data_IF_511422225212
#
_entry.id   IF_511422225212
#
_cell.length_a   1.000
_cell.length_b   1.000
_cell.length_c   1.000
_cell.angle_alpha   90.00
_cell.angle_beta   90.00
_cell.angle_gamma   90.00
#
_symmetry.space_group_name_H-M   'P 1'
#
loop_
_entity.id
_entity.type
_entity.pdbx_description
1 polymer ?
#
# COMPACT_ATOMS: atom_id res chain seq x y z
N UNK A 1 -2.36 -11.68 7.07
CA UNK A 1 -1.67 -10.78 6.17
C UNK A 1 -0.51 -11.59 6.00
N UNK A 2 0.59 -11.13 6.89
CA UNK A 2 1.57 -11.81 6.83
C UNK A 2 2.08 -12.88 6.80
N UNK A 3 1.52 -14.17 7.34
CA UNK A 3 2.09 -15.49 7.27
C UNK A 3 1.68 -16.26 5.54
N UNK A 4 0.81 -15.55 4.93
CA UNK A 4 -0.11 -15.74 4.11
C UNK A 4 1.38 -16.09 2.33
N UNK A 5 2.38 -14.91 2.82
CA UNK A 5 3.01 -14.57 1.87
C UNK A 5 4.37 -15.57 2.44
N UNK A 6 3.96 -16.01 3.19
CA UNK A 6 5.65 -16.77 4.00
C UNK A 6 6.36 -15.87 4.16
N UNK A 7 6.25 -14.49 4.76
CA UNK A 7 7.47 -14.16 4.87
C UNK A 7 6.81 -12.63 6.06
N UNK A 8 6.77 -13.52 7.40
CA UNK A 8 6.25 -12.62 8.45
C UNK A 8 7.24 -11.54 8.48
N UNK A 9 6.85 -10.10 8.98
CA UNK A 9 7.73 -8.96 9.54
C UNK A 9 8.29 -9.02 10.66
N UNK A 10 7.52 -9.71 11.60
CA UNK A 10 7.91 -10.26 13.10
C UNK A 10 7.45 -10.76 13.88
N UNK A 11 8.07 -11.31 14.42
CA UNK A 11 7.16 -12.04 15.58
C UNK A 11 6.77 -12.07 17.10
N UNK A 12 5.47 -12.54 17.32
CA UNK A 12 4.65 -12.11 18.40
C UNK A 12 4.82 -13.77 19.19
N UNK A 13 5.34 -13.88 20.55
CA UNK A 13 5.31 -14.95 21.24
C UNK A 13 5.38 -14.93 22.28
N UNK A 14 4.42 -15.08 23.90
CA UNK A 14 4.90 -14.78 24.83
C UNK A 14 4.59 -13.23 25.32
N UNK A 15 3.83 -12.61 24.23
CA UNK A 15 3.83 -11.05 24.47
C UNK A 15 5.02 -10.27 24.10
N UNK A 16 6.24 -10.91 23.55
CA UNK A 16 7.35 -9.83 23.21
C UNK A 16 6.88 -10.05 21.79
N UNK A 17 7.23 -8.67 21.11
CA UNK A 17 7.64 -8.70 19.50
C UNK A 17 9.45 -8.91 19.38
N UNK A 18 9.49 -10.36 18.76
CA UNK A 18 10.93 -10.00 18.36
C UNK A 18 11.15 -9.84 16.85
N UNK A 19 12.37 -9.70 16.72
CA UNK A 19 12.88 -10.24 15.08
C UNK A 19 12.50 -11.45 14.45
N UNK A 20 12.88 -11.85 13.35
CA UNK A 20 12.71 -13.48 12.97
C UNK A 20 13.75 -13.75 12.57
N UNK A 21 12.96 -15.43 13.45
CA UNK A 21 14.67 -15.95 13.66
C UNK A 21 15.06 -16.37 12.29
N UNK A 22 16.51 -16.90 12.44
CA UNK A 22 16.58 -17.60 10.87
C UNK A 22 15.86 -18.38 9.99
N UNK A 23 15.37 -19.04 10.61
CA UNK A 23 14.18 -20.34 10.17
C UNK A 23 13.31 -19.82 9.55
N UNK A 24 12.82 -18.40 9.84
CA UNK A 24 11.39 -17.90 9.31
C UNK A 24 12.32 -17.41 7.70
N UNK A 25 13.30 -16.68 8.54
CA UNK A 25 13.76 -16.32 6.95
C UNK A 25 14.36 -16.94 6.27
N UNK A 26 14.79 -18.71 6.58
CA UNK A 26 15.28 -19.29 5.24
C UNK A 26 13.83 -19.59 4.78
N UNK A 27 12.90 -19.93 5.48
CA UNK A 27 11.23 -20.70 5.00
C UNK A 27 11.33 -18.89 3.66
N UNK A 28 11.14 -18.05 4.42
CA UNK A 28 11.13 -16.97 3.10
C UNK A 28 11.81 -16.82 1.62
N UNK A 29 12.88 -17.30 1.97
CA UNK A 29 13.91 -17.32 1.10
C UNK A 29 13.06 -18.37 0.37
N UNK A 30 13.13 -19.61 0.75
CA UNK A 30 12.76 -21.02 -0.18
C UNK A 30 11.81 -20.70 -1.00
N UNK A 31 10.86 -19.92 0.04
CA UNK A 31 8.97 -19.06 -0.88
C UNK A 31 9.41 -18.28 -1.66
N UNK A 32 10.50 -17.41 -2.06
CA UNK A 32 10.81 -16.84 -2.98
C UNK A 32 10.93 -17.36 -3.85
N UNK A 33 12.36 -18.18 -3.79
CA UNK A 33 12.59 -19.34 -4.96
C UNK A 33 11.30 -19.93 -5.56
N UNK A 34 10.57 -20.50 -4.96
CA UNK A 34 9.71 -21.42 -5.56
C UNK A 34 8.50 -20.18 -6.45
N UNK A 35 8.31 -19.78 -5.64
CA UNK A 35 7.04 -18.23 -6.56
C UNK A 35 8.17 -18.11 -8.16
N UNK A 36 9.59 -17.61 -7.93
CA UNK A 36 10.03 -17.22 -8.89
C UNK A 36 10.39 -18.92 -10.01
N UNK A 37 10.52 -19.29 -9.80
CA UNK A 37 10.15 -20.81 -10.57
C UNK A 37 9.27 -21.13 -10.83
N UNK A 38 7.97 -20.58 -10.66
CA UNK A 38 6.36 -20.83 -10.99
C UNK A 38 6.21 -19.68 -12.03
N UNK A 39 7.28 -18.26 -11.64
CA UNK A 39 6.55 -17.21 -13.29
C UNK A 39 7.55 -17.41 -14.15
N UNK A 40 9.26 -18.37 -13.66
CA UNK A 40 9.64 -18.85 -14.81
C UNK A 40 8.95 -19.80 -15.47
N UNK A 41 8.46 -21.12 -14.54
CA UNK A 41 7.94 -22.01 -15.41
C UNK A 41 6.34 -21.37 -16.44
N UNK A 42 5.87 -20.81 -15.87
CA UNK A 42 4.84 -20.24 -16.89
C UNK A 42 5.10 -19.14 -17.74
N UNK A 43 6.05 -18.24 -17.92
CA UNK A 43 6.79 -17.65 -19.23
C UNK A 43 7.41 -18.84 -20.23
N UNK A 44 8.21 -19.93 -19.46
CA UNK A 44 8.50 -20.75 -20.41
C UNK A 44 7.27 -22.08 -21.16
N UNK A 45 6.58 -22.29 -20.52
CA UNK A 45 5.32 -22.81 -20.87
C UNK A 45 4.90 -22.04 -21.87
N UNK A 46 4.42 -20.44 -21.91
CA UNK A 46 3.98 -19.89 -22.59
C UNK A 46 4.23 -19.90 -23.72
N UNK A 47 5.84 -19.81 -23.85
CA UNK A 47 7.21 -19.54 -25.01
C UNK A 47 6.95 -21.06 -25.63
N UNK A 48 6.76 -21.97 -24.75
CA UNK A 48 6.62 -23.47 -25.88
C UNK A 48 5.07 -23.73 -26.74
N UNK A 49 4.54 -23.05 -25.88
CA UNK A 49 2.73 -23.24 -26.03
C UNK A 49 2.88 -22.27 -27.92
N UNK A 50 3.70 -21.17 -27.34
CA UNK A 50 3.28 -20.27 -28.44
C UNK A 50 2.99 -20.67 -30.33
N UNK A 51 3.54 -21.90 -30.28
CA UNK A 51 3.59 -22.12 -31.82
C UNK A 51 2.15 -22.79 -32.03
N UNK A 52 0.86 -22.78 -31.31
CA UNK A 52 -0.74 -21.93 -31.59
C UNK A 52 -0.74 -21.39 -31.95
N UNK A 53 -1.10 -20.82 -32.93
CA UNK A 53 -1.40 -19.54 -33.85
C UNK A 53 -2.28 -18.71 -32.92
N UNK A 54 -2.45 -18.51 -31.50
CA UNK A 54 -3.20 -18.07 -30.53
C UNK A 54 -2.43 -16.79 -29.91
N UNK A 55 -1.21 -17.28 -29.81
CA UNK A 55 -0.64 -15.92 -29.18
C UNK A 55 0.22 -15.26 -29.86
N UNK A 56 0.32 -14.02 -29.74
CA UNK A 56 1.35 -13.26 -30.71
C UNK A 56 2.43 -12.92 -29.69
N UNK A 57 3.43 -12.47 -31.02
CA UNK A 57 4.53 -12.16 -29.98
C UNK A 57 4.41 -11.17 -29.25
N UNK A 58 3.65 -10.04 -29.26
CA UNK A 58 3.90 -9.44 -28.45
C UNK A 58 3.21 -9.82 -26.60
N UNK A 59 2.62 -11.13 -26.84
CA UNK A 59 1.96 -11.31 -25.58
C UNK A 59 3.16 -12.45 -24.88
N UNK A 60 3.86 -12.62 -25.68
CA UNK A 60 5.19 -13.66 -25.39
C UNK A 60 6.03 -12.91 -24.54
N UNK A 61 6.47 -11.33 -25.45
CA UNK A 61 7.37 -10.10 -24.48
C UNK A 61 6.05 -9.50 -23.33
N UNK A 62 5.22 -9.49 -23.44
CA UNK A 62 4.46 -9.17 -21.94
C UNK A 62 4.74 -10.28 -20.62
N UNK A 63 4.68 -11.43 -21.22
CA UNK A 63 5.02 -12.53 -20.23
C UNK A 63 6.53 -13.05 -19.88
N UNK A 64 7.21 -12.45 -20.33
CA UNK A 64 8.61 -12.52 -20.09
C UNK A 64 8.62 -11.03 -19.17
N UNK A 65 8.22 -10.01 -19.47
CA UNK A 65 8.12 -8.74 -18.89
C UNK A 65 7.61 -8.90 -17.28
N UNK A 66 6.39 -9.76 -17.41
CA UNK A 66 5.69 -10.11 -16.17
C UNK A 66 6.34 -11.05 -15.27
N UNK A 67 7.69 -11.90 -16.00
CA UNK A 67 8.47 -12.90 -15.23
C UNK A 67 9.62 -11.98 -14.23
N UNK A 68 10.17 -11.06 -15.35
CA UNK A 68 11.59 -10.74 -14.49
C UNK A 68 10.34 -9.63 -13.36
N UNK A 69 9.18 -8.75 -13.67
CA UNK A 69 8.75 -7.41 -13.17
C UNK A 69 8.35 -8.06 -11.84
N UNK A 70 7.37 -9.40 -11.28
CA UNK A 70 7.51 -10.24 -10.26
C UNK A 70 8.23 -10.82 -9.85
N UNK A 71 9.07 -11.29 -10.75
CA UNK A 71 10.33 -11.78 -9.72
C UNK A 71 11.29 -11.29 -8.68
N UNK A 72 11.39 -9.78 -9.40
CA UNK A 72 12.36 -8.63 -8.92
C UNK A 72 10.99 -8.34 -7.63
N UNK A 73 9.96 -8.19 -7.70
CA UNK A 73 9.01 -7.67 -6.69
C UNK A 73 8.74 -8.92 -5.85
N UNK A 74 9.01 -10.26 -5.69
CA UNK A 74 9.23 -11.38 -4.30
C UNK A 74 10.37 -10.91 -3.85
N UNK A 75 11.05 -10.82 -4.39
CA UNK A 75 12.96 -10.44 -4.41
C UNK A 75 12.87 -9.05 -3.28
N UNK A 76 12.25 -7.91 -4.00
CA UNK A 76 12.57 -7.18 -3.08
C UNK A 76 11.77 -7.15 -1.85
N UNK A 77 10.05 -8.14 -2.01
CA UNK A 77 9.46 -7.86 -0.88
C UNK A 77 10.49 -9.04 0.17
N UNK A 78 11.09 -9.96 0.14
CA UNK A 78 11.85 -10.66 0.67
C UNK A 78 12.98 -9.31 1.27
N UNK A 79 13.82 -8.45 0.77
CA UNK A 79 14.96 -8.26 1.16
C UNK A 79 14.56 -7.12 2.58
N UNK A 80 13.44 -6.23 1.44
CA UNK A 80 12.69 -5.23 2.20
C UNK A 80 12.11 -5.89 3.63
N UNK A 81 11.47 -7.27 3.43
CA UNK A 81 11.16 -8.14 4.94
C UNK A 81 12.49 -8.03 6.00
N UNK A 82 13.91 -8.71 5.54
CA UNK A 82 14.75 -8.47 6.36
C UNK A 82 15.44 -7.64 6.43
N UNK A 83 16.06 -6.50 5.80
CA UNK A 83 16.54 -4.96 6.06
C UNK A 83 15.20 -4.25 7.22
N UNK A 84 14.50 -4.13 6.50
CA UNK A 84 12.73 -2.98 7.61
C UNK A 84 12.55 -4.68 8.97
N UNK A 85 13.25 -5.44 9.39
CA UNK A 85 12.68 -5.85 10.49
C UNK A 85 12.88 -5.29 11.58
N UNK A 86 14.04 -4.76 12.10
CA UNK A 86 13.94 -4.17 13.45
C UNK A 86 12.84 -2.48 13.22
N UNK A 87 12.76 -2.26 12.36
CA UNK A 87 12.21 -1.23 11.96
C UNK A 87 10.71 -0.96 11.97
N UNK A 88 10.47 -2.18 11.37
CA UNK A 88 8.88 -2.53 11.63
C UNK A 88 8.62 -3.42 12.96
N UNK A 89 9.15 -3.49 14.16
CA UNK A 89 9.29 -3.81 15.37
C UNK A 89 9.06 -2.17 15.91
N UNK A 90 10.03 -1.36 15.90
CA UNK A 90 10.21 -0.04 16.78
C UNK A 90 8.39 0.80 15.88
N UNK A 91 7.94 0.72 14.57
CA UNK A 91 6.74 1.27 14.14
C UNK A 91 5.75 0.36 14.97
N UNK A 92 5.60 -1.04 15.56
CA UNK A 92 4.54 -1.87 16.05
C UNK A 92 4.28 -1.27 18.09
N UNK A 93 6.04 -1.21 18.66
CA UNK A 93 6.04 -0.33 19.49
C UNK A 93 5.75 0.66 19.63
N UNK A 94 6.22 1.92 18.86
CA UNK A 94 5.77 3.37 18.95
C UNK A 94 4.11 3.13 18.89
N UNK A 95 3.54 2.67 17.72
CA UNK A 95 1.99 2.88 17.52
C UNK A 95 1.42 1.95 18.44
N UNK A 96 1.80 1.24 19.31
CA UNK A 96 1.44 0.65 20.93
C UNK A 96 0.98 1.80 21.81
N UNK A 97 2.31 2.41 22.24
CA UNK A 97 2.79 3.58 23.21
C UNK A 97 2.15 4.68 22.47
N UNK A 98 1.86 5.14 21.81
CA UNK A 98 0.35 5.67 21.34
C UNK A 98 -0.66 5.91 21.14
N UNK A 99 -1.19 4.13 21.14
CA UNK A 99 -2.54 3.95 21.49
C UNK A 99 -2.57 3.44 22.41
N UNK A 100 -1.86 3.30 23.68
CA UNK A 100 -1.78 3.00 24.93
C UNK A 100 -2.25 4.61 25.55
N UNK A 101 -2.13 5.57 24.81
CA UNK A 101 -1.90 7.21 25.68
C UNK A 101 -3.03 7.52 25.25
N UNK A 102 -3.67 7.78 23.74
CA UNK A 102 -4.93 7.90 23.52
C UNK A 102 -5.81 7.16 24.14
N UNK A 103 -5.89 6.35 24.75
CA UNK A 103 -7.16 5.17 25.13
C UNK A 103 -8.02 5.20 24.16
N UNK A 104 -7.64 4.35 22.73
CA UNK A 104 -9.07 4.28 22.25
C UNK A 104 -10.04 3.75 22.41
N UNK A 105 -11.45 3.89 22.75
CA UNK A 105 -12.49 2.81 22.95
C UNK A 105 -12.25 1.54 22.50
N UNK A 106 -12.70 0.53 23.26
CA UNK A 106 -12.38 -0.88 22.97
C UNK A 106 -12.77 -1.06 21.23
N UNK A 107 -13.90 0.00 21.38
CA UNK A 107 -15.26 -0.40 20.89
C UNK A 107 -14.98 0.51 18.72
N UNK A 108 -14.05 1.49 19.02
CA UNK A 108 -13.32 2.26 17.80
C UNK A 108 -12.27 0.80 17.15
N UNK A 109 -11.29 -0.11 18.16
CA UNK A 109 -10.26 -1.22 17.83
C UNK A 109 -11.12 -1.88 17.07
N UNK A 110 -12.34 -2.65 17.45
CA UNK A 110 -13.15 -3.47 16.77
C UNK A 110 -13.83 -3.56 16.05
N UNK A 111 -13.96 -1.76 15.70
CA UNK A 111 -14.60 -1.28 14.41
C UNK A 111 -13.39 -1.47 12.90
N UNK A 112 -12.51 -1.13 13.24
CA UNK A 112 -10.94 -0.80 12.81
C UNK A 112 -10.86 -2.43 12.26
N UNK A 113 -10.63 -3.66 12.98
CA UNK A 113 -10.47 -4.89 12.97
C UNK A 113 -11.69 -5.63 11.92
N UNK A 114 -12.92 -5.37 12.51
CA UNK A 114 -13.92 -5.58 11.20
C UNK A 114 -13.89 -5.10 10.14
N UNK A 115 -13.61 -3.96 9.79
CA UNK A 115 -13.49 -3.19 8.74
C UNK A 115 -12.30 -3.94 7.56
N UNK A 116 -11.20 -3.91 8.44
CA UNK A 116 -10.10 -4.83 7.93
C UNK A 116 -10.74 -5.82 7.30
N UNK A 117 -10.97 -7.13 8.16
CA UNK A 117 -11.55 -8.00 7.61
C UNK A 117 -12.57 -8.30 6.78
N UNK A 118 -13.57 -7.29 6.28
CA UNK A 118 -14.12 -7.38 5.43
C UNK A 118 -13.51 -6.70 4.04
N UNK A 119 -12.99 -5.84 4.27
CA UNK A 119 -12.03 -5.70 3.08
C UNK A 119 -10.87 -6.32 2.36
N UNK A 120 -10.45 -7.42 3.21
CA UNK A 120 -9.66 -8.39 3.03
C UNK A 120 -10.53 -9.75 2.10
N UNK A 121 -11.61 -9.64 3.18
CA UNK A 121 -12.53 -10.72 2.07
C UNK A 121 -13.14 -10.34 0.57
N UNK A 122 -13.29 -8.88 0.89
CA UNK A 122 -13.95 -8.10 -0.40
C UNK A 122 -13.05 -8.22 -1.37
N UNK A 123 -11.77 -8.03 -1.27
CA UNK A 123 -10.60 -8.50 -2.10
C UNK A 123 -10.26 -9.43 -2.50
N UNK A 124 -10.48 -10.11 -1.74
CA UNK A 124 -10.73 -12.60 -1.88
C UNK A 124 -11.50 -12.25 -3.27
N UNK A 125 -12.53 -11.73 -2.84
CA UNK A 125 -14.08 -12.22 -3.75
C UNK A 125 -14.32 -11.52 -5.36
N UNK A 126 -12.81 -10.03 -5.49
CA UNK A 126 -12.39 -9.64 -6.22
C UNK A 126 -11.48 -10.13 -7.11
N UNK A 127 -11.29 -11.31 -6.55
CA UNK A 127 -10.37 -12.00 -7.21
C UNK A 127 -10.34 -13.14 -7.97
N UNK A 128 -11.40 -14.11 -6.68
CA UNK A 128 -12.21 -15.36 -6.81
C UNK A 128 -13.45 -14.90 -8.44
N UNK A 129 -14.00 -14.37 -8.22
CA UNK A 129 -15.22 -14.58 -8.87
C UNK A 129 -14.75 -14.51 -10.73
N UNK A 130 -13.98 -13.19 -10.98
CA UNK A 130 -13.04 -13.45 -12.36
C UNK A 130 -12.04 -14.73 -12.56
N UNK A 131 -11.50 -15.29 -11.35
CA UNK A 131 -10.71 -16.68 -11.59
C UNK A 131 -11.60 -17.48 -11.82
N UNK A 132 -13.01 -18.04 -11.35
CA UNK A 132 -13.58 -18.90 -11.70
C UNK A 132 -13.79 -19.21 -13.02
N UNK A 133 -14.27 -17.87 -13.35
CA UNK A 133 -15.00 -17.89 -14.80
C UNK A 133 -13.97 -18.07 -15.52
N UNK A 134 -12.38 -17.83 -15.63
CA UNK A 134 -11.66 -17.47 -16.40
C UNK A 134 -11.25 -19.44 -15.87
N UNK A 135 -10.91 -19.93 -15.25
CA UNK A 135 -10.55 -21.27 -14.99
C UNK A 135 -11.32 -22.61 -15.83
N UNK A 136 -12.85 -22.21 -16.09
CA UNK A 136 -13.74 -22.46 -16.96
C UNK A 136 -13.02 -23.03 -18.33
N UNK A 137 -12.00 -21.62 -18.74
CA UNK A 137 -11.76 -21.34 -20.33
C UNK A 137 -10.56 -21.31 -20.45
N UNK A 138 -9.64 -21.21 -19.44
CA UNK A 138 -7.94 -20.78 -19.70
C UNK A 138 -7.19 -22.74 -18.73
N UNK A 139 -6.28 -22.59 -18.99
CA UNK A 139 -5.24 -23.66 -18.89
C UNK A 139 -4.93 -23.54 -17.20
N UNK A 140 -5.32 -24.36 -16.60
CA UNK A 140 -4.98 -24.64 -14.93
C UNK A 140 -3.85 -23.66 -14.60
N UNK A 141 -2.73 -24.04 -15.09
CA UNK A 141 -1.03 -23.65 -14.85
C UNK A 141 -1.40 -21.81 -14.88
N UNK A 142 -1.67 -21.36 -16.24
CA UNK A 142 -1.86 -19.72 -16.04
C UNK A 142 -2.40 -19.41 -14.49
N UNK A 143 -3.62 -19.83 -14.53
CA UNK A 143 -4.65 -19.24 -13.45
C UNK A 143 -3.63 -19.68 -11.66
N UNK A 144 -3.04 -20.56 -11.87
CA UNK A 144 -2.03 -20.60 -10.74
C UNK A 144 -1.52 -19.46 -10.07
N UNK A 145 -0.43 -18.75 -11.12
CA UNK A 145 0.29 -17.66 -11.61
C UNK A 145 -0.26 -16.89 -10.93
N UNK A 146 -1.56 -16.35 -11.11
CA UNK A 146 -2.06 -14.90 -10.89
C UNK A 146 -2.54 -14.85 -9.40
N UNK A 147 -2.47 -15.93 -8.69
CA UNK A 147 -3.32 -16.42 -7.35
C UNK A 147 -1.79 -15.60 -6.44
N UNK A 148 -0.95 -15.74 -6.82
CA UNK A 148 0.49 -15.48 -6.37
C UNK A 148 0.45 -13.73 -6.10
N UNK A 149 -0.39 -12.69 -7.60
CA UNK A 149 0.06 -11.65 -7.82
C UNK A 149 -0.98 -11.15 -6.50
N UNK A 150 -2.27 -11.56 -6.10
CA UNK A 150 -2.96 -11.38 -4.87
C UNK A 150 -1.86 -10.89 -3.60
N UNK A 151 -0.70 -11.05 -3.77
CA UNK A 151 -0.01 -10.85 -2.07
C UNK A 151 0.48 -9.24 -2.76
N UNK A 152 0.59 -9.15 -4.01
CA UNK A 152 1.35 -7.75 -4.04
C UNK A 152 0.26 -6.58 -3.38
N UNK A 153 -1.23 -6.48 -3.89
CA UNK A 153 -2.50 -6.29 -3.44
C UNK A 153 -2.68 -6.39 -2.13
N UNK A 154 -2.58 -7.29 -1.27
CA UNK A 154 -2.36 -7.34 -0.17
C UNK A 154 -1.51 -7.12 0.48
N UNK A 155 -0.01 -6.23 0.52
CA UNK A 155 1.04 -5.66 0.77
C UNK A 155 0.16 -3.97 0.87
N UNK A 156 0.08 -3.98 -0.77
CA UNK A 156 -0.40 -2.09 -0.78
C UNK A 156 -2.00 -2.16 0.10
N UNK A 157 -2.87 -2.97 0.39
CA UNK A 157 -4.03 -2.76 0.76
C UNK A 157 -3.71 -2.48 2.31
N UNK A 158 -2.50 -3.54 3.38
CA UNK A 158 -2.18 -3.54 4.03
C UNK A 158 -1.40 -1.82 4.35
N UNK A 159 -0.48 -1.41 3.32
CA UNK A 159 -0.30 -0.04 3.82
C UNK A 159 -1.25 1.16 3.53
N UNK A 160 -2.25 1.05 2.48
CA UNK A 160 -3.53 1.51 2.96
C UNK A 160 -4.75 1.95 4.63
N UNK A 161 -3.98 0.61 4.79
CA UNK A 161 -4.75 0.05 6.21
C UNK A 161 -4.13 0.70 7.59
N UNK A 162 -2.62 0.59 7.44
CA UNK A 162 -1.96 1.58 8.07
C UNK A 162 -1.99 2.75 8.43
N UNK A 163 -1.85 3.59 7.07
CA UNK A 163 -2.00 4.62 6.58
C UNK A 163 -3.38 5.44 7.28
N UNK A 164 -4.23 4.89 7.28
CA UNK A 164 -5.49 4.58 7.87
C UNK A 164 -5.84 4.91 9.26
N UNK A 165 -4.94 4.11 9.88
CA UNK A 165 -4.63 4.02 11.37
C UNK A 165 -4.33 4.95 12.07
N UNK A 166 -2.93 5.24 11.01
CA UNK A 166 -2.30 6.72 11.71
C UNK A 166 -2.93 7.97 11.46
N UNK A 167 -3.69 8.22 10.64
CA UNK A 167 -4.79 9.17 10.29
C UNK A 167 -5.46 9.42 11.65
N UNK A 168 -6.10 8.20 11.73
CA UNK A 168 -7.77 7.94 13.26
C UNK A 168 -6.76 8.21 14.55
N UNK A 169 -5.33 8.14 14.43
CA UNK A 169 -4.60 8.52 15.55
C UNK A 169 -4.35 10.24 15.85
N UNK A 170 -4.24 10.64 14.72
CA UNK A 170 -4.12 12.18 14.04
C UNK A 170 -5.17 12.63 14.51
N UNK A 171 -6.30 12.20 14.49
CA UNK A 171 -7.83 12.91 14.54
C UNK A 171 -8.17 12.61 16.04
N UNK A 172 -7.88 11.71 16.54
CA UNK A 172 -8.05 11.29 17.91
C UNK A 172 -7.29 12.20 18.90
N UNK A 173 -6.09 12.69 18.38
CA UNK A 173 -5.19 13.47 19.27
C UNK A 173 -5.84 14.72 19.32
N UNK A 174 -6.12 14.93 17.79
CA UNK A 174 -6.46 16.91 17.99
C UNK A 174 -7.83 16.48 18.60
N UNK A 175 -9.13 16.06 18.75
CA UNK A 175 -10.30 16.04 19.55
C UNK A 175 -9.80 15.83 20.71
N UNK A 176 -9.24 15.26 20.85
CA UNK A 176 -8.51 15.34 23.15
C UNK A 176 -7.76 16.57 23.25
N UNK A 177 -7.22 17.13 22.25
CA UNK A 177 -6.72 18.60 22.43
C UNK A 177 -7.81 19.72 22.05
N UNK A 178 -8.85 19.66 22.28
CA UNK A 178 -9.93 20.50 21.81
C UNK A 178 -10.80 20.15 23.23
N UNK A 179 -11.52 18.81 23.60
CA UNK A 179 -11.67 18.90 25.02
C UNK A 179 -11.03 18.81 25.99
N UNK A 180 -9.45 18.92 26.30
CA UNK A 180 -9.03 19.15 27.36
C UNK A 180 -9.04 20.56 27.55
N UNK A 181 -9.37 21.93 26.49
CA UNK A 181 -9.31 23.47 26.28
C UNK A 181 -10.73 23.77 27.18
N UNK A 182 -11.74 22.69 27.19
CA UNK A 182 -13.32 22.72 27.65
C UNK A 182 -13.43 22.74 29.11
N UNK A 183 -12.20 21.77 29.84
CA UNK A 183 -11.77 21.54 31.25
C UNK A 183 -10.87 22.41 31.92
N UNK A 184 -11.77 23.42 33.09
CA UNK A 184 -11.02 24.40 33.43
C UNK A 184 -9.61 24.23 34.40
N UNK A 185 -9.89 23.14 35.17
CA UNK A 185 -9.04 22.78 36.33
C UNK A 185 -7.69 22.51 36.56
N UNK A 186 -6.89 22.63 37.64
CA UNK A 186 -5.32 22.83 38.17
C UNK A 186 -4.66 21.33 37.83
N UNK A 187 -4.72 20.90 36.56
CA UNK A 187 -3.66 20.30 36.34
C UNK A 187 -3.07 19.80 34.87
N UNK A 188 -3.46 21.04 34.06
CA UNK A 188 -2.78 21.62 32.95
C UNK A 188 -1.23 21.53 32.53
N UNK A 189 -0.31 21.77 33.37
CA UNK A 189 1.00 21.18 33.01
C UNK A 189 1.55 19.94 32.49
N UNK A 190 1.05 19.11 33.19
CA UNK A 190 1.30 17.71 33.34
C UNK A 190 0.64 16.98 31.82
N UNK A 191 -0.61 17.30 31.55
CA UNK A 191 -1.46 16.99 30.55
C UNK A 191 -0.76 17.62 29.13
N UNK A 192 -0.21 18.74 29.43
CA UNK A 192 0.23 19.40 27.84
C UNK A 192 1.30 19.02 27.64
N UNK A 193 2.09 18.39 28.36
CA UNK A 193 3.45 17.86 27.93
C UNK A 193 3.66 16.71 27.28
N UNK A 194 2.44 15.60 28.11
CA UNK A 194 2.31 14.49 27.19
C UNK A 194 1.62 14.79 26.32
N UNK A 195 0.37 15.67 25.66
CA UNK A 195 0.10 15.61 24.56
C UNK A 195 0.98 15.91 23.34
N UNK A 196 2.27 16.69 24.07
CA UNK A 196 3.41 16.68 22.76
C UNK A 196 4.17 15.77 22.84
N UNK A 197 4.46 15.33 23.77
CA UNK A 197 5.27 13.59 23.48
C UNK A 197 4.51 12.52 22.33
N UNK A 198 3.31 12.77 22.70
CA UNK A 198 2.07 11.52 21.60
C UNK A 198 2.24 12.38 20.64
N UNK A 199 2.19 13.86 20.06
CA UNK A 199 2.26 14.00 18.60
C UNK A 199 3.37 14.13 18.30
N UNK A 200 5.02 13.82 19.22
CA UNK A 200 5.77 13.21 19.06
C UNK A 200 6.21 11.76 18.29
N UNK A 201 5.63 10.85 19.23
CA UNK A 201 5.50 9.44 18.68
C UNK A 201 4.53 9.34 17.45
N UNK A 202 3.47 9.90 17.67
CA UNK A 202 2.74 10.11 15.65
C UNK A 202 3.69 10.46 14.86
N UNK A 203 4.54 11.81 15.14
CA UNK A 203 5.08 11.47 13.63
C UNK A 203 6.51 10.65 13.72
N UNK A 204 7.21 10.02 14.83
CA UNK A 204 7.76 9.26 14.84
C UNK A 204 7.49 7.70 14.32
N UNK A 205 6.36 7.12 14.39
CA UNK A 205 5.37 6.43 14.18
C UNK A 205 5.65 6.17 12.20
N UNK A 206 5.08 7.63 11.81
CA UNK A 206 4.62 7.89 10.52
C UNK A 206 5.98 8.05 9.31
N UNK A 207 6.88 8.69 10.22
CA UNK A 207 8.71 8.36 9.75
C UNK A 207 8.80 7.16 9.86
N UNK A 208 8.53 6.64 10.40
CA UNK A 208 9.50 4.92 10.19
C UNK A 208 8.66 4.25 9.54
N UNK A 209 7.03 4.45 9.62
CA UNK A 209 6.40 4.18 7.93
C UNK A 209 6.70 4.18 6.97
N UNK A 210 7.09 5.51 6.40
CA UNK A 210 7.45 5.98 5.51
C UNK A 210 8.70 5.33 4.88
N UNK A 211 9.64 4.98 6.01
CA UNK A 211 11.14 4.55 5.56
C UNK A 211 10.85 2.75 5.23
N UNK A 212 10.06 2.48 5.82
CA UNK A 212 9.48 0.96 5.48
C UNK A 212 8.64 0.59 4.29
N UNK A 213 7.66 1.56 3.91
CA UNK A 213 6.63 1.18 2.90
C UNK A 213 7.38 1.84 1.30
N UNK A 214 8.15 2.73 1.57
CA UNK A 214 8.87 3.69 0.40
C UNK A 214 9.22 3.26 -0.77
N UNK A 215 9.75 1.88 -0.95
CA UNK A 215 10.08 1.01 -1.72
C UNK A 215 8.96 0.53 -2.18
N UNK A 216 7.92 -0.13 -1.16
CA UNK A 216 6.62 -1.13 -2.28
C UNK A 216 5.73 0.29 -2.43
N UNK A 217 5.89 1.04 -2.19
CA UNK A 217 5.02 2.16 -2.73
C UNK A 217 5.86 2.42 -4.40
N UNK A 218 7.01 2.63 -4.47
CA UNK A 218 7.57 2.69 -5.96
C UNK A 218 7.31 1.45 -6.50
N UNK A 219 7.77 0.13 -5.66
CA UNK A 219 7.37 -0.44 -7.16
C UNK A 219 5.96 -0.58 -7.58
N UNK A 220 4.72 -0.78 -6.43
CA UNK A 220 3.80 -0.67 -6.89
C UNK A 220 2.83 0.83 -7.91
N UNK A 221 3.50 1.93 -7.71
CA UNK A 221 2.89 3.08 -8.46
C UNK A 221 3.79 2.44 -10.27
N UNK A 222 5.19 2.00 -10.13
CA UNK A 222 5.73 1.57 -11.53
C UNK A 222 4.69 0.41 -12.12
N UNK A 223 4.46 -0.74 -11.19
CA UNK A 223 3.71 -1.63 -11.70
C UNK A 223 2.77 -1.42 -12.69
N UNK A 224 1.92 -0.47 -12.02
CA UNK A 224 0.62 0.25 -12.57
C UNK A 224 0.67 0.89 -13.28
N UNK A 225 1.60 1.43 -13.68
CA UNK A 225 1.82 2.60 -14.81
C UNK A 225 2.03 1.34 -15.88
N UNK A 226 3.36 0.81 -16.33
CA UNK A 226 4.01 -0.67 -17.32
C UNK A 226 2.88 -1.77 -17.24
N UNK A 227 2.17 -1.89 -16.30
CA UNK A 227 1.18 -2.87 -16.89
C UNK A 227 -0.20 -2.20 -17.30
N UNK A 228 -0.37 -1.43 -17.35
CA UNK A 228 -1.39 -0.48 -17.81
C UNK A 228 -1.22 -0.18 -19.47
N UNK A 229 0.04 -0.04 -19.75
CA UNK A 229 0.68 -0.22 -21.42
C UNK A 229 0.32 -1.37 -21.60
N UNK A 230 1.02 -1.82 -21.42
CA UNK A 230 1.21 -3.66 -22.02
C UNK A 230 -0.15 -4.07 -21.62
N UNK A 231 -0.82 -4.06 -21.06
CA UNK A 231 -2.40 -4.55 -20.93
C UNK A 231 -3.15 -3.89 -22.52
N UNK A 232 -3.23 -2.51 -22.53
CA UNK A 232 -3.70 -1.61 -23.60
C UNK A 232 -2.99 -2.60 -24.93
N UNK A 233 -1.90 -2.49 -25.01
CA UNK A 233 -1.47 -3.37 -26.40
C UNK A 233 -1.57 -4.55 -26.25
N UNK A 234 -1.63 -5.29 -25.75
CA UNK A 234 -2.42 -6.88 -25.40
C UNK A 234 -3.92 -6.81 -25.77
N UNK A 235 -4.63 -6.04 -25.79
CA UNK A 235 -5.50 -5.47 -26.24
C UNK A 235 -6.31 -5.77 -27.70
N UNK A 236 -4.98 -4.51 -27.81
CA UNK A 236 -4.87 -4.24 -29.42
C UNK A 236 -4.71 -5.59 -29.91
N UNK A 237 -3.99 -6.27 -29.88
CA UNK A 237 -3.34 -7.28 -30.61
C UNK A 237 -4.24 -8.17 -30.61
N UNK A 238 -5.05 -8.59 -29.50
CA UNK A 238 -6.02 -9.58 -28.70
C UNK A 238 -7.26 -9.02 -30.36
N UNK A 239 -7.54 -7.90 -30.25
CA UNK A 239 -8.99 -7.60 -31.08
C UNK A 239 -8.34 -7.57 -32.45
N UNK A 240 -6.68 -7.64 -33.01
CA UNK A 240 -6.53 -7.73 -34.31
C UNK A 240 -6.65 -9.50 -34.88
N UNK A 241 -6.25 -10.28 -34.18
CA UNK A 241 -5.66 -11.31 -34.14
C UNK A 241 -6.64 -12.66 -34.35
N UNK A 242 -7.71 -12.06 -33.23
CA UNK A 242 -8.65 -13.03 -32.94
C UNK A 242 -10.07 -12.73 -33.44
N UNK A 243 -10.39 -13.59 -34.91
CA UNK A 243 -11.97 -13.78 -35.02
C UNK A 243 -13.12 -14.36 -34.39
N UNK A 244 -12.41 -14.63 -33.63
CA UNK A 244 -13.72 -15.09 -33.12
C UNK A 244 -14.09 -14.19 -31.63
N UNK A 245 -14.97 -12.88 -31.93
CA UNK A 245 -15.51 -11.70 -31.15
C UNK A 245 -15.65 -12.49 -29.90
N UNK A 246 -16.33 -13.77 -29.42
CA UNK A 246 -16.77 -13.79 -28.04
C UNK A 246 -15.64 -13.93 -26.84
N UNK A 247 -14.51 -13.91 -27.25
CA UNK A 247 -12.99 -14.47 -27.06
C UNK A 247 -12.77 -13.24 -26.73
N UNK A 248 -12.12 -12.41 -27.63
CA UNK A 248 -11.44 -11.31 -27.69
C UNK A 248 -11.99 -10.30 -26.77
N UNK A 249 -13.45 -10.37 -26.70
CA UNK A 249 -14.46 -9.39 -25.91
C UNK A 249 -14.14 -10.15 -24.22
N UNK A 250 -14.25 -11.28 -24.15
CA UNK A 250 -13.97 -11.78 -22.36
C UNK A 250 -12.86 -11.23 -22.48
N UNK A 251 -11.85 -11.55 -23.24
CA UNK A 251 -9.98 -11.31 -22.63
C UNK A 251 -9.74 -9.48 -22.58
N UNK A 252 -10.52 -8.88 -23.15
CA UNK A 252 -10.61 -7.47 -23.31
C UNK A 252 -11.67 -7.08 -22.08
N UNK A 253 -12.79 -7.77 -21.75
CA UNK A 253 -13.32 -7.30 -20.39
C UNK A 253 -12.51 -8.06 -19.17
N UNK A 254 -11.62 -8.75 -19.46
CA UNK A 254 -10.79 -9.19 -17.99
C UNK A 254 -9.26 -7.69 -18.06
N UNK A 255 -9.03 -7.41 -19.09
CA UNK A 255 -7.65 -6.65 -19.18
C UNK A 255 -8.30 -5.60 -18.37
N UNK A 256 -9.37 -4.61 -18.60
CA UNK A 256 -10.39 -3.97 -18.23
C UNK A 256 -10.54 -3.69 -16.92
N UNK A 257 -11.05 -5.16 -16.66
CA UNK A 257 -11.41 -5.11 -14.95
C UNK A 257 -10.40 -5.15 -14.18
N UNK A 258 -8.87 -5.77 -14.90
CA UNK A 258 -7.65 -5.48 -13.87
C UNK A 258 -7.20 -4.41 -14.06
N UNK A 259 -7.37 -3.70 -15.18
CA UNK A 259 -6.49 -1.84 -14.99
C UNK A 259 -7.16 -1.28 -14.03
N UNK A 260 -8.39 -1.42 -13.96
CA UNK A 260 -9.75 -0.01 -13.14
C UNK A 260 -9.37 -0.76 -11.54
N UNK A 261 -9.20 -2.22 -11.27
CA UNK A 261 -9.07 -2.31 -9.90
C UNK A 261 -7.56 -2.25 -9.49
N UNK A 262 -6.46 -1.86 -10.27
CA UNK A 262 -4.97 -1.19 -9.75
C UNK A 262 -5.16 0.01 -9.98
N UNK A 263 -5.83 0.65 -10.94
CA UNK A 263 -6.37 2.10 -10.63
C UNK A 263 -7.13 2.61 -9.26
N UNK A 264 -8.10 1.60 -9.00
CA UNK A 264 -9.22 1.91 -7.94
C UNK A 264 -7.65 1.60 -6.99
N UNK A 265 -7.12 0.66 -6.18
CA UNK A 265 -6.28 0.56 -5.01
C UNK A 265 -4.83 1.75 -4.88
N UNK A 266 -4.54 2.15 -6.55
CA UNK A 266 -3.83 3.38 -6.13
C UNK A 266 -4.41 4.35 -6.09
N UNK A 267 -5.48 5.27 -6.67
CA UNK A 267 -6.52 6.14 -6.19
C UNK A 267 -6.69 6.05 -4.46
N UNK A 268 -6.95 4.74 -4.22
CA UNK A 268 -6.92 4.33 -2.24
C UNK A 268 -6.06 5.01 -1.52
N UNK A 269 -4.79 4.49 -2.20
CA UNK A 269 -3.01 4.72 -1.62
C UNK A 269 -3.37 6.41 -1.57
N UNK A 270 -3.38 7.03 -2.75
CA UNK A 270 -2.83 8.88 -2.93
C UNK A 270 -4.19 9.22 -2.00
N UNK A 271 -5.24 8.41 -2.06
CA UNK A 271 -6.32 9.43 -1.06
C UNK A 271 -6.10 9.74 -0.05
N UNK A 272 -5.41 8.19 0.80
CA UNK A 272 -5.47 8.22 1.89
C UNK A 272 -3.89 9.00 2.57
N UNK A 273 -3.25 8.84 1.48
CA UNK A 273 -1.79 9.22 1.90
C UNK A 273 -2.51 11.27 1.88
N UNK A 274 -3.04 11.83 1.12
CA UNK A 274 -3.58 13.00 1.32
C UNK A 274 -4.84 13.58 2.31
N UNK A 275 -5.55 12.14 2.83
CA UNK A 275 -6.49 12.87 4.33
C UNK A 275 -4.86 12.37 5.54
N UNK A 276 -4.29 11.69 5.42
CA UNK A 276 -3.32 12.23 6.79
C UNK A 276 -2.84 13.11 6.42
N UNK A 277 -2.01 13.73 5.66
CA UNK A 277 -1.36 15.02 5.19
C UNK A 277 -2.62 16.01 5.84
N UNK A 278 -3.77 15.91 5.54
CA UNK A 278 -4.71 17.26 5.72
C UNK A 278 -4.70 16.88 7.28
N UNK A 279 -5.01 15.83 7.82
CA UNK A 279 -5.23 15.39 8.97
C UNK A 279 -3.78 15.90 10.50
N UNK A 280 -2.69 15.55 9.51
CA UNK A 280 -1.62 16.16 10.11
C UNK A 280 -1.50 17.91 10.25
N UNK A 281 -1.97 18.59 8.90
CA UNK A 281 -2.00 20.08 8.86
C UNK A 281 -3.09 20.58 9.87
N UNK A 282 -4.09 19.94 9.97
CA UNK A 282 -5.38 20.17 10.86
C UNK A 282 -5.03 20.76 12.11
N UNK A 283 -4.18 19.59 12.80
CA UNK A 283 -3.57 19.85 14.02
C UNK A 283 -2.82 21.00 14.11
N UNK A 284 -1.54 21.29 12.92
CA UNK A 284 -0.91 23.03 12.66
C UNK A 284 -2.20 24.06 12.81
N UNK A 285 -3.45 23.72 12.11
CA UNK A 285 -4.08 25.24 12.19
C UNK A 285 -5.00 25.00 13.38
N UNK A 286 -5.14 23.87 14.42
CA UNK A 286 -6.06 23.82 15.27
C UNK A 286 -4.80 24.95 16.81
N UNK A 287 -3.37 23.93 16.74
CA UNK A 287 -2.48 24.67 17.59
C UNK A 287 -2.60 26.26 17.45
N UNK A 288 -2.14 26.52 15.91
CA UNK A 288 -1.99 28.08 15.85
C UNK A 288 -3.32 28.86 16.20
N UNK A 289 -4.57 28.16 15.85
CA UNK A 289 -5.38 29.32 16.52
C UNK A 289 -6.08 29.24 18.31
N UNK A 290 -5.31 27.94 18.98
CA UNK A 290 -5.42 28.21 19.92
C UNK A 290 -4.14 29.19 20.42
N UNK A 291 -2.97 29.22 19.89
CA UNK A 291 -1.85 30.00 20.02
C UNK A 291 -2.25 31.82 20.43
N UNK A 292 -3.41 31.79 19.53
CA UNK A 292 -3.94 33.28 19.46
C UNK A 292 -5.10 33.47 20.38
N UNK A 293 -5.46 32.65 20.71
CA UNK A 293 -6.43 32.65 22.34
C UNK A 293 -5.79 32.69 23.53
N UNK A 294 -6.36 33.22 25.08
CA UNK A 294 -5.55 32.89 26.09
C UNK A 294 -5.37 31.89 26.91
N UNK A 295 -4.40 31.19 26.27
CA UNK A 295 -3.53 30.63 26.85
C UNK A 295 -2.57 30.44 27.90
N UNK A 296 -2.17 29.50 29.12
CA UNK A 296 -1.03 29.66 29.77
C UNK A 296 0.12 29.35 29.08
N UNK A 297 1.16 30.18 29.81
CA UNK A 297 2.36 30.16 29.07
C UNK A 297 2.80 28.87 29.03
N UNK A 298 2.52 27.66 29.86
CA UNK A 298 3.10 26.13 29.58
C UNK A 298 2.41 25.08 28.40
N UNK A 299 0.97 25.77 27.85
CA UNK A 299 0.30 25.81 27.01
C UNK A 299 1.15 25.95 25.44
N UNK A 300 1.04 27.27 25.88
CA UNK A 300 1.92 28.41 24.61
C UNK A 300 3.44 27.90 24.55
N UNK A 301 3.74 27.60 25.30
CA UNK A 301 5.08 26.39 25.28
C UNK A 301 5.29 24.90 24.34
N UNK A 302 4.17 24.70 24.98
CA UNK A 302 3.90 22.89 24.37
C UNK A 302 3.28 23.43 23.24
N UNK A 303 2.40 24.08 22.26
CA UNK A 303 1.98 24.12 21.08
C UNK A 303 2.88 24.84 20.29
N UNK A 304 3.72 26.01 20.37
CA UNK A 304 5.08 25.97 19.87
C UNK A 304 5.70 25.22 19.31
N UNK A 305 5.89 24.02 20.81
CA UNK A 305 6.71 23.26 20.46
C UNK A 305 6.60 21.96 19.25
N UNK A 306 4.89 21.63 19.89
CA UNK A 306 4.14 20.81 18.35
C UNK A 306 4.59 21.08 17.01
N UNK A 307 4.43 22.80 16.76
CA UNK A 307 4.45 23.62 15.63
C UNK A 307 5.96 23.11 15.04
N UNK A 308 7.13 23.27 15.85
CA UNK A 308 8.44 23.46 15.68
C UNK A 308 8.83 22.23 14.87
N UNK A 309 8.06 20.94 15.98
CA UNK A 309 8.56 19.83 15.22
C UNK A 309 7.74 18.79 14.08
N UNK A 310 6.74 19.92 14.40
CA UNK A 310 5.54 19.41 12.59
C UNK A 310 6.45 20.18 11.65
N UNK A 311 7.17 21.07 11.39
CA UNK A 311 8.21 22.03 10.67
C UNK A 311 9.36 21.36 10.60
N UNK A 312 9.84 20.47 11.61
CA UNK A 312 11.17 19.68 11.45
C UNK A 312 10.81 18.33 10.87
N UNK A 313 9.90 18.01 11.35
CA UNK A 313 9.65 16.56 11.31
C UNK A 313 9.20 16.20 10.01
N UNK A 314 7.83 16.91 10.03
CA UNK A 314 6.60 16.33 8.82
C UNK A 314 7.18 16.53 7.70
N UNK A 315 7.21 15.39 6.46
CA UNK A 315 7.22 15.91 5.35
C UNK A 315 6.34 14.63 4.44
N UNK A 316 5.81 15.57 3.48
CA UNK A 316 5.06 14.60 2.49
C UNK A 316 6.02 13.20 2.21
N UNK A 317 5.38 11.86 2.06
CA UNK A 317 6.02 10.64 1.88
C UNK A 317 6.79 10.79 -0.09
N UNK A 318 7.73 11.20 0.48
CA UNK A 318 8.32 11.08 -1.24
C UNK A 318 9.42 9.86 -1.25
N UNK A 319 8.52 9.35 -2.26
CA UNK A 319 8.97 8.12 -3.07
C UNK A 319 10.71 8.05 -3.47
N UNK A 320 11.76 7.14 -2.47
CA UNK A 320 12.65 7.32 -3.17
C UNK A 320 12.93 8.51 -3.73
N UNK A 321 12.70 9.81 -3.11
CA UNK A 321 13.05 11.30 -3.56
C UNK A 321 12.72 11.67 -4.77
N UNK A 322 12.21 10.54 -5.72
CA UNK A 322 11.58 10.97 -6.80
C UNK A 322 10.38 12.12 -6.81
N UNK A 323 9.01 11.41 -6.60
CA UNK A 323 7.95 12.44 -6.47
C UNK A 323 6.95 12.08 -4.77
N UNK A 324 6.00 12.89 -4.76
CA UNK A 324 5.25 12.58 -3.96
C UNK A 324 4.16 12.03 -3.79
N UNK A 325 3.72 11.21 -3.05
CA UNK A 325 2.09 10.41 -2.92
C UNK A 325 1.16 11.03 -2.37
N UNK A 326 0.61 11.88 -3.49
CA UNK A 326 -0.88 12.52 -3.08
C UNK A 326 -1.86 12.19 -4.25
N UNK A 327 -2.76 12.79 -4.09
CA UNK A 327 -3.78 12.77 -5.39
C UNK A 327 -3.15 13.22 -6.54
N UNK A 328 -2.37 14.50 -6.48
CA UNK A 328 -1.60 14.93 -7.58
C UNK A 328 -0.69 14.10 -8.35
N UNK A 329 -0.18 13.19 -7.59
CA UNK A 329 0.25 11.69 -8.81
C UNK A 329 -0.27 10.84 -9.48
N UNK A 330 -1.65 10.97 -9.37
CA UNK A 330 -2.89 10.09 -9.93
C UNK A 330 -3.45 10.57 -11.19
N UNK A 331 -3.53 12.07 -10.71
CA UNK A 331 -3.58 13.15 -12.07
C UNK A 331 -2.28 13.09 -13.00
N UNK A 332 -0.93 12.81 -12.64
CA UNK A 332 -0.02 13.36 -13.02
C UNK A 332 0.39 11.58 -14.11
N UNK A 333 0.30 10.96 -13.40
CA UNK A 333 0.17 8.85 -13.95
C UNK A 333 -1.09 9.08 -15.08
N UNK A 334 -1.95 9.81 -15.04
CA UNK A 334 -3.65 9.32 -15.50
C UNK A 334 -2.77 10.25 -16.96
N UNK A 335 -2.17 11.42 -17.02
CA UNK A 335 -2.12 12.06 -17.91
C UNK A 335 -0.82 11.25 -19.04
N UNK A 336 0.01 11.40 -18.34
CA UNK A 336 1.17 10.24 -18.58
C UNK A 336 0.65 9.04 -19.85
N UNK A 337 0.06 8.13 -18.69
CA UNK A 337 -0.69 7.03 -19.33
C UNK A 337 -1.44 7.32 -20.83
N UNK A 338 -2.49 8.56 -20.61
CA UNK A 338 -3.41 8.85 -21.78
C UNK A 338 -2.57 9.32 -23.08
N UNK A 339 -1.50 10.14 -22.72
CA UNK A 339 -0.07 10.32 -23.67
C UNK A 339 0.35 9.24 -24.37
N UNK A 340 0.65 8.10 -23.34
CA UNK A 340 1.43 7.30 -24.11
C UNK A 340 0.50 5.89 -24.90
N UNK A 341 -0.75 5.87 -23.97
CA UNK A 341 -1.67 5.17 -25.24
C UNK A 341 -2.16 5.80 -26.46
N UNK A 342 -2.55 7.74 -26.59
CA UNK A 342 -2.28 8.22 -27.80
C UNK A 342 -1.18 7.30 -28.98
N UNK A 343 -0.41 7.78 -28.36
CA UNK A 343 1.49 7.18 -29.03
C UNK A 343 0.54 5.86 -29.30
N UNK A 344 0.76 4.90 -28.59
CA UNK A 344 0.37 3.15 -28.93
C UNK A 344 -1.13 3.01 -30.14
N UNK A 345 -1.49 4.29 -30.00
CA UNK A 345 -3.07 3.88 -30.83
C UNK A 345 -2.46 4.43 -32.48
N UNK A 346 -1.81 5.53 -32.57
CA UNK A 346 -0.97 5.81 -33.76
C UNK A 346 0.01 4.70 -34.25
N UNK A 347 0.34 3.85 -33.46
CA UNK A 347 0.92 3.23 -34.58
C UNK A 347 0.61 1.86 -34.40
N UNK A 348 -0.82 1.58 -34.11
CA UNK A 348 -1.22 0.37 -34.42
C UNK A 348 -2.73 0.54 -35.58
N UNK A 349 -3.26 1.87 -35.71
CA UNK A 349 -4.18 2.13 -36.81
C UNK A 349 -3.51 3.48 -37.87
#
# INVERSE_FOLDING_TARGET
MQYMMCCPKYRIENNHISPNKFFSNFISFIATIVFNLVFVHRCYTMATTSDDYRYTMFMNIAAFIDCIYYSFGFTLNFFIGIISSKSNIQFVLCFQNVHRFLNIDKIGLRRFTYMNWVCVIMAFCIYMIPFTYFCSQLTYYVVYGDYFLMFFDFNTLYTIRMLKLLEDKVIEWQIRLLKSRGIKNCCKNMESYEMFQNFANILECYNIFKTCFQHYMLYYIVEVFIHSLIYIQVMIDTCNVDKNFNRASVASVTIYCWMIKDFMWQTTLSYQCEKLYIAIQSVQDTCTSILRSNCSENERKSYKNVLRLHRASFSKIRVCGLFYVDVGLQLTMMNLLTNYIVVILQFAY
#
